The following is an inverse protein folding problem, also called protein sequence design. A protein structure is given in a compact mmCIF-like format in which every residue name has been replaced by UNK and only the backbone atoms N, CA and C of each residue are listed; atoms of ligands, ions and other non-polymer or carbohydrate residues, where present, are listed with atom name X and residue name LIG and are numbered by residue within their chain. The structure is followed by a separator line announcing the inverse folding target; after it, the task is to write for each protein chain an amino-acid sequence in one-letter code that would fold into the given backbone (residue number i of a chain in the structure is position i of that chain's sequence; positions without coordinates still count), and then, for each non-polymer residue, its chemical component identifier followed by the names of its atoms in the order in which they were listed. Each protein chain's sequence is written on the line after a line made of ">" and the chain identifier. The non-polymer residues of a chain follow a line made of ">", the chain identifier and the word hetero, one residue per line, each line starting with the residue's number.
data_IF_668736163839
#
_entry.id   IF_668736163839
#
_cell.length_a   1.000
_cell.length_b   1.000
_cell.length_c   1.000
_cell.angle_alpha   90.00
_cell.angle_beta   90.00
_cell.angle_gamma   90.00
#
_symmetry.space_group_name_H-M   'P 1'
#
loop_
_entity.id
_entity.type
_entity.pdbx_description
1 polymer ?
#
# COMPACT_ATOMS: atom_id res chain seq x y z
N UNK A 1 -26.22 4.67 -4.27
CA UNK A 1 -26.56 3.35 -3.06
C UNK A 1 -25.11 3.05 -2.57
N UNK A 2 -24.65 3.34 -1.57
CA UNK A 2 -23.61 3.03 -0.95
C UNK A 2 -23.15 1.56 -0.59
N UNK A 3 -22.63 0.75 -1.11
CA UNK A 3 -22.74 -0.40 -0.45
C UNK A 3 -21.53 -0.34 0.27
N UNK A 4 -21.81 -1.14 1.84
CA UNK A 4 -20.36 -1.38 2.24
C UNK A 4 -19.70 -2.39 2.22
N UNK A 5 -18.18 -2.17 1.96
CA UNK A 5 -17.43 -3.24 1.65
C UNK A 5 -16.56 -3.30 2.60
N UNK A 6 -15.83 -4.28 2.75
CA UNK A 6 -14.98 -4.49 4.16
C UNK A 6 -13.52 -5.09 3.08
N UNK A 7 -12.40 -4.86 3.93
CA UNK A 7 -11.18 -5.03 3.18
C UNK A 7 -10.94 -6.79 3.47
N UNK A 8 -10.01 -7.68 2.95
CA UNK A 8 -9.88 -8.85 2.50
C UNK A 8 -8.42 -9.07 2.97
N UNK A 9 -7.79 -9.64 3.78
CA UNK A 9 -6.05 -10.01 4.11
C UNK A 9 -5.66 -10.76 2.23
N UNK A 10 -4.79 -9.77 1.74
CA UNK A 10 -3.78 -10.58 1.03
C UNK A 10 -1.97 -10.45 1.52
N UNK A 11 -1.29 -11.37 0.70
CA UNK A 11 0.31 -11.10 0.63
C UNK A 11 0.35 -9.95 -0.36
N UNK A 12 1.20 -9.39 0.13
CA UNK A 12 2.17 -8.31 -1.08
C UNK A 12 3.53 -8.28 -0.91
N UNK A 13 4.68 -7.39 -1.80
CA UNK A 13 5.85 -7.54 -1.56
C UNK A 13 6.20 -8.73 -1.19
N UNK A 14 7.69 -8.78 -0.06
CA UNK A 14 8.71 -9.81 0.80
C UNK A 14 7.67 -9.96 1.96
N UNK A 15 6.69 -10.63 1.85
CA UNK A 15 5.72 -11.42 3.26
C UNK A 15 4.78 -10.57 3.98
N UNK A 16 4.69 -9.07 3.16
CA UNK A 16 3.53 -8.04 3.87
C UNK A 16 2.27 -8.72 3.56
N UNK A 17 1.83 -8.42 5.31
CA UNK A 17 -0.06 -8.81 5.20
C UNK A 17 -0.27 -6.96 4.85
N UNK A 18 -1.61 -7.01 4.08
CA UNK A 18 -2.42 -6.17 3.30
C UNK A 18 -3.54 -6.38 4.17
N UNK A 19 -4.23 -5.81 4.42
CA UNK A 19 -5.96 -5.13 4.80
C UNK A 19 -6.62 -4.62 3.59
N UNK A 20 -6.93 -4.94 2.51
CA UNK A 20 -7.00 -4.47 0.85
C UNK A 20 -8.62 -4.37 0.71
N UNK A 21 -8.89 -2.63 0.58
CA UNK A 21 -10.48 -2.56 0.52
C UNK A 21 -10.54 -2.33 -1.00
N UNK A 22 -9.80 -2.41 -1.88
CA UNK A 22 -10.04 -2.79 -3.52
C UNK A 22 -8.60 -2.46 -3.96
N UNK A 23 -8.25 -2.89 -5.39
CA UNK A 23 -8.87 -3.95 -6.06
C UNK A 23 -9.60 -5.60 -5.32
N UNK A 24 -10.58 -5.58 -5.17
CA UNK A 24 -11.25 -6.84 -4.65
C UNK A 24 -12.42 -7.25 -5.63
N UNK A 25 -12.40 -8.82 -5.94
CA UNK A 25 -13.46 -9.26 -6.57
C UNK A 25 -15.08 -8.36 -6.80
N UNK A 26 -15.43 -7.71 -5.66
CA UNK A 26 -16.77 -7.09 -6.11
C UNK A 26 -16.67 -5.40 -6.10
N UNK A 27 -14.66 -5.19 -5.87
CA UNK A 27 -14.54 -3.64 -6.02
C UNK A 27 -13.44 -3.72 -6.64
N UNK A 28 -13.32 -3.35 -7.93
CA UNK A 28 -11.83 -3.15 -8.59
C UNK A 28 -11.20 -1.92 -8.30
N UNK A 29 -12.12 -0.87 -8.43
CA UNK A 29 -12.02 0.86 -7.88
C UNK A 29 -12.50 1.69 -7.02
N UNK A 30 -12.65 2.87 -6.92
CA UNK A 30 -13.58 3.75 -6.41
C UNK A 30 -12.73 5.20 -7.11
N UNK A 31 -13.31 5.62 -8.28
CA UNK A 31 -12.81 6.59 -9.01
C UNK A 31 -12.83 7.96 -8.08
N UNK A 32 -11.58 8.30 -7.96
CA UNK A 32 -10.38 8.24 -8.29
C UNK A 32 -9.23 7.23 -7.88
N UNK A 33 -9.53 6.51 -6.95
CA UNK A 33 -8.50 5.38 -6.14
C UNK A 33 -8.34 4.46 -6.71
N UNK A 34 -7.02 3.96 -6.76
CA UNK A 34 -7.22 2.77 -7.67
C UNK A 34 -6.53 1.58 -6.85
N UNK A 35 -6.45 1.61 -5.95
CA UNK A 35 -5.94 1.01 -4.99
C UNK A 35 -5.86 1.20 -3.16
N UNK A 36 -6.45 0.72 -2.06
CA UNK A 36 -6.43 0.96 -0.82
C UNK A 36 -6.14 -0.08 0.15
N UNK A 37 -4.84 -0.17 0.81
CA UNK A 37 -4.15 -1.04 1.74
C UNK A 37 -4.07 -0.18 3.08
N UNK A 38 -4.51 -0.99 4.18
CA UNK A 38 -3.88 -0.24 5.29
C UNK A 38 -2.82 -2.11 6.00
N UNK A 39 -1.66 -1.50 6.46
CA UNK A 39 -0.62 -2.69 6.48
C UNK A 39 0.27 -2.04 7.30
N UNK A 40 0.49 -3.66 8.34
CA UNK A 40 2.08 -3.40 8.96
C UNK A 40 3.10 -4.24 8.82
N UNK A 41 4.49 -3.60 8.82
CA UNK A 41 5.15 -4.03 7.82
C UNK A 41 6.68 -4.88 9.16
N UNK A 42 6.02 -6.24 9.13
CA UNK A 42 7.64 -6.73 10.67
C UNK A 42 8.94 -6.48 9.99
N UNK A 43 9.98 -6.65 10.82
CA UNK A 43 11.60 -6.53 10.74
C UNK A 43 11.95 -8.07 9.69
N UNK A 44 12.53 -7.23 8.53
CA UNK A 44 12.81 -8.30 7.45
C UNK A 44 11.93 -8.45 6.13
N UNK A 45 10.54 -7.70 6.05
CA UNK A 45 9.92 -8.05 5.38
C UNK A 45 9.84 -6.44 4.92
N UNK A 46 8.95 -5.85 3.87
CA UNK A 46 8.51 -4.91 3.15
C UNK A 46 8.24 -5.05 1.66
N UNK A 47 8.48 -3.57 0.79
CA UNK A 47 8.22 -4.01 -0.62
C UNK A 47 9.50 -3.75 -1.07
N UNK A 48 10.06 -4.68 -1.46
CA UNK A 48 11.19 -4.83 -2.63
C UNK A 48 10.99 -3.87 -3.83
N UNK A 49 12.04 -3.51 -4.73
CA UNK A 49 12.28 -2.84 -5.62
C UNK A 49 11.09 -3.45 -6.75
N UNK A 50 10.32 -2.46 -6.70
CA UNK A 50 9.73 -2.56 -7.96
C UNK A 50 8.60 -0.86 -9.04
N UNK A 51 8.14 -1.25 -9.78
CA UNK A 51 7.72 -0.32 -10.72
C UNK A 51 6.60 0.23 -10.43
N UNK A 52 6.18 1.58 -10.25
CA UNK A 52 4.80 2.14 -11.10
C UNK A 52 4.77 3.03 -12.45
N UNK A 53 3.38 3.30 -12.63
CA UNK A 53 3.11 4.23 -13.79
C UNK A 53 1.83 4.78 -14.44
N UNK A 54 1.04 5.66 -13.99
CA UNK A 54 -0.39 6.76 -14.12
C UNK A 54 -0.55 6.73 -13.86
N UNK A 55 -0.32 6.52 -12.55
CA UNK A 55 -1.42 7.19 -10.86
C UNK A 55 0.15 7.47 -9.81
N UNK A 56 -0.70 7.59 -8.32
CA UNK A 56 0.13 8.19 -7.27
C UNK A 56 0.11 7.58 -6.33
N UNK A 57 1.34 6.94 -5.67
CA UNK A 57 1.14 6.35 -4.39
C UNK A 57 1.45 6.85 -2.77
N UNK A 58 0.29 6.87 -2.02
CA UNK A 58 0.33 8.02 -0.83
C UNK A 58 0.59 7.11 -0.04
N UNK A 59 1.62 7.48 1.01
CA UNK A 59 1.95 6.24 2.16
C UNK A 59 1.96 7.31 3.42
N UNK A 60 0.58 6.76 3.92
CA UNK A 60 0.20 7.59 5.25
C UNK A 60 0.93 7.27 7.03
N UNK A 61 2.12 7.31 7.43
CA UNK A 61 2.21 6.80 8.50
C UNK A 61 1.70 6.73 9.58
N UNK A 62 0.91 5.49 10.35
CA UNK A 62 -0.06 5.97 11.62
C UNK A 62 0.93 5.26 12.87
N UNK A 63 2.11 5.12 12.92
CA UNK A 63 3.18 4.22 13.57
C UNK A 63 4.16 3.72 13.30
N UNK A 64 5.68 3.66 14.23
CA UNK A 64 6.58 3.57 13.13
C UNK A 64 7.19 4.11 12.47
N UNK A 65 7.78 3.84 11.32
CA UNK A 65 8.56 4.21 10.57
C UNK A 65 8.77 3.14 9.39
N UNK A 66 9.10 3.61 8.18
CA UNK A 66 9.58 3.17 6.91
C UNK A 66 10.87 3.54 6.12
N UNK A 67 11.42 3.55 5.69
CA UNK A 67 12.53 3.48 4.39
C UNK A 67 12.27 3.48 3.14
N UNK A 68 12.01 4.52 2.17
CA UNK A 68 11.86 4.73 0.78
C UNK A 68 13.32 5.48 -0.31
N UNK A 69 13.61 4.28 -0.92
CA UNK A 69 14.10 4.93 -2.40
C UNK A 69 13.50 4.86 -3.76
N UNK A 70 13.82 5.55 -4.50
CA UNK A 70 13.29 5.42 -5.68
C UNK A 70 14.32 5.35 -6.78
N UNK A 71 13.91 5.56 -8.08
CA UNK A 71 14.77 5.50 -9.15
C UNK A 71 15.00 6.86 -9.64
N UNK A 72 14.78 8.10 -9.25
CA UNK A 72 14.78 9.54 -9.33
C UNK A 72 16.06 9.58 -8.42
N UNK A 73 16.52 8.58 -7.32
CA UNK A 73 17.38 8.80 -6.43
C UNK A 73 17.16 9.87 -5.17
N UNK A 74 15.87 9.57 -4.81
CA UNK A 74 15.19 9.89 -3.73
C UNK A 74 15.67 9.02 -2.60
N UNK A 75 15.83 8.89 -1.75
CA UNK A 75 16.05 8.03 -0.45
C UNK A 75 15.65 9.07 1.16
N UNK A 76 14.15 8.19 1.26
CA UNK A 76 13.96 8.77 2.50
C UNK A 76 12.85 7.90 3.97
N UNK A 77 13.81 8.24 5.16
CA UNK A 77 13.11 7.81 6.54
C UNK A 77 11.50 8.57 6.49
N UNK A 78 10.43 7.81 6.49
CA UNK A 78 9.44 8.55 7.15
C UNK A 78 8.88 7.85 8.38
N UNK A 79 8.67 8.93 9.17
CA UNK A 79 8.01 8.91 10.39
C UNK A 79 6.92 9.05 10.86
N UNK A 80 6.17 8.42 11.78
CA UNK A 80 5.08 8.90 12.47
C UNK A 80 5.51 10.50 13.38
#
# INVERSE_FOLDING_TARGET
>A
MLTKAYPQETLEGDGVVVNRLFPISQRMNFDPFVLWDHFNISAGHGFPDHPHRGFEAITYMLTGGMHHKDNLGNDAFVSK
#
